data_IF_729075932154
#
_entry.id   IF_729075932154
#
_cell.length_a   1.000
_cell.length_b   1.000
_cell.length_c   1.000
_cell.angle_alpha   90.00
_cell.angle_beta   90.00
_cell.angle_gamma   90.00
#
_symmetry.space_group_name_H-M   'P 1'
#
loop_
_entity.id
_entity.type
_entity.pdbx_description
1 polymer ?
#
# COMPACT_ATOMS: atom_id res chain seq x y z
N UNK A 1 -20.20 16.54 16.22
CA UNK A 1 -19.36 16.20 16.51
C UNK A 1 -17.82 16.52 17.10
N UNK A 2 -17.52 15.34 17.45
CA UNK A 2 -16.07 15.86 18.86
C UNK A 2 -15.08 15.28 17.84
N UNK A 3 -14.24 16.66 17.97
CA UNK A 3 -12.97 16.87 17.20
C UNK A 3 -11.93 15.96 18.03
N UNK A 4 -11.15 15.75 17.74
CA UNK A 4 -9.64 14.93 18.35
C UNK A 4 -8.96 14.48 16.91
N UNK A 5 -8.11 13.84 17.12
CA UNK A 5 -7.16 12.98 16.21
C UNK A 5 -7.41 12.06 15.33
N UNK A 6 -8.95 11.43 15.62
CA UNK A 6 -10.05 10.72 15.34
C UNK A 6 -11.38 11.85 15.70
N UNK A 7 -11.87 11.78 14.49
CA UNK A 7 -13.26 12.50 14.68
C UNK A 7 -14.58 11.69 15.62
N UNK A 8 -14.75 12.32 16.44
CA UNK A 8 -15.88 11.19 17.00
C UNK A 8 -17.66 12.20 16.58
N UNK A 9 -18.52 10.68 16.08
CA UNK A 9 -19.80 11.54 15.96
C UNK A 9 -20.73 10.55 16.62
N UNK A 10 -21.56 11.72 17.63
CA UNK A 10 -22.83 10.90 18.74
C UNK A 10 -24.11 11.43 17.79
N UNK A 11 -24.78 10.42 17.45
CA UNK A 11 -26.17 10.68 17.18
C UNK A 11 -27.11 9.97 18.11
N UNK A 12 -28.00 10.61 18.95
CA UNK A 12 -29.16 11.22 19.34
C UNK A 12 -30.46 10.49 19.40
N UNK A 13 -31.17 9.57 19.45
CA UNK A 13 -32.57 9.06 19.40
C UNK A 13 -33.31 8.38 20.51
N UNK A 14 -34.04 8.72 20.49
CA UNK A 14 -35.08 7.70 21.39
C UNK A 14 -34.32 6.85 22.82
N UNK A 15 -33.79 7.89 23.13
CA UNK A 15 -32.72 7.72 24.16
C UNK A 15 -31.89 6.85 24.18
N UNK A 16 -31.04 6.25 22.93
CA UNK A 16 -29.95 5.43 22.53
C UNK A 16 -28.95 6.39 21.76
N UNK A 17 -27.78 6.04 22.08
CA UNK A 17 -26.41 6.69 21.41
C UNK A 17 -25.69 5.91 20.44
N UNK A 18 -25.90 6.19 19.09
CA UNK A 18 -25.13 5.86 17.92
C UNK A 18 -23.33 6.52 17.73
N UNK A 19 -21.84 5.73 17.93
CA UNK A 19 -21.23 6.92 17.35
C UNK A 19 -20.98 6.08 15.92
N UNK A 20 -20.15 7.43 15.72
CA UNK A 20 -19.33 6.94 14.01
C UNK A 20 -18.14 7.36 14.18
N UNK A 21 -16.79 6.35 14.07
CA UNK A 21 -15.67 6.14 14.27
C UNK A 21 -15.44 5.81 15.79
N UNK A 22 -16.03 6.51 16.66
CA UNK A 22 -15.53 6.65 18.15
C UNK A 22 -16.25 7.38 19.34
N UNK A 23 -15.71 7.89 20.23
CA UNK A 23 -15.52 8.92 21.25
C UNK A 23 -13.95 9.25 21.43
N UNK A 24 -13.50 9.98 20.97
CA UNK A 24 -11.63 10.21 21.48
C UNK A 24 -11.37 11.20 23.21
N UNK A 25 -13.04 11.08 23.64
CA UNK A 25 -13.05 11.77 25.20
C UNK A 25 -12.35 11.04 26.20
N UNK A 26 -11.86 10.95 26.99
CA UNK A 26 -11.60 10.44 27.86
C UNK A 26 -12.49 9.48 28.48
N UNK A 27 -13.28 10.04 28.66
CA UNK A 27 -14.65 9.61 29.51
C UNK A 27 -16.01 9.51 28.58
N UNK A 28 -15.89 8.77 27.32
CA UNK A 28 -16.89 8.93 26.73
C UNK A 28 -18.55 8.93 26.98
N UNK A 29 -19.42 8.99 26.80
CA UNK A 29 -20.79 8.90 26.84
C UNK A 29 -21.17 6.93 27.05
N UNK A 30 -22.45 6.91 27.18
CA UNK A 30 -22.46 5.61 26.95
C UNK A 30 -23.70 5.40 25.72
N UNK A 31 -22.68 4.19 25.03
CA UNK A 31 -23.00 4.40 23.23
C UNK A 31 -23.49 2.65 23.51
N UNK A 32 -24.88 2.79 22.50
CA UNK A 32 -25.59 1.22 22.16
C UNK A 32 -24.25 0.80 20.86
N UNK A 33 -24.34 1.55 20.18
CA UNK A 33 -23.66 1.38 18.55
C UNK A 33 -22.87 2.10 17.80
N UNK A 34 -21.47 1.51 17.55
CA UNK A 34 -20.34 2.14 16.68
C UNK A 34 -20.27 1.67 15.62
N UNK A 35 -20.29 2.60 14.75
CA UNK A 35 -19.38 2.61 12.97
C UNK A 35 -18.21 2.68 12.80
N UNK A 36 -17.98 1.62 12.31
CA UNK A 36 -16.62 1.76 11.57
C UNK A 36 -16.20 1.69 10.53
N UNK A 37 -15.96 2.50 9.54
CA UNK A 37 -15.91 2.56 8.09
C UNK A 37 -14.32 1.88 7.33
N UNK A 38 -14.01 1.17 8.34
CA UNK A 38 -12.51 0.30 7.66
C UNK A 38 -11.43 0.30 9.26
N UNK A 39 -10.85 -1.00 9.10
CA UNK A 39 -10.39 -2.08 10.30
C UNK A 39 -8.71 -1.50 10.54
N UNK A 40 -8.31 -0.25 10.04
CA UNK A 40 -7.02 1.27 10.33
C UNK A 40 -7.00 1.16 12.15
N UNK A 41 -6.47 0.35 13.14
CA UNK A 41 -6.30 0.27 14.44
C UNK A 41 -5.82 2.18 14.76
N UNK A 42 -5.46 2.48 14.55
CA UNK A 42 -5.28 4.19 14.63
C UNK A 42 -6.61 4.86 14.61
N UNK A 43 -7.74 4.64 13.46
CA UNK A 43 -9.10 5.15 13.91
C UNK A 43 -9.84 3.79 14.82
N UNK A 44 -9.50 2.78 14.63
CA UNK A 44 -10.29 1.71 15.74
C UNK A 44 -10.33 1.99 16.82
N UNK A 45 -9.16 2.52 17.36
CA UNK A 45 -8.59 2.96 18.35
C UNK A 45 -9.99 3.73 19.59
N UNK A 46 -10.69 4.54 18.92
CA UNK A 46 -11.37 5.50 19.57
C UNK A 46 -12.91 4.60 19.31
N UNK A 47 -13.30 3.72 18.89
CA UNK A 47 -14.30 3.19 19.28
C UNK A 47 -14.40 1.96 19.83
N UNK A 48 -12.44 1.19 20.40
CA UNK A 48 -12.69 0.15 21.07
C UNK A 48 -12.82 0.30 22.83
N UNK A 49 -12.69 1.03 22.81
CA UNK A 49 -12.94 1.92 24.45
C UNK A 49 -14.89 1.80 24.56
N UNK A 50 -15.46 2.08 23.25
CA UNK A 50 -16.94 2.06 23.32
C UNK A 50 -17.28 0.74 23.33
N UNK A 51 -16.42 -0.33 22.77
CA UNK A 51 -17.17 -1.46 22.76
C UNK A 51 -16.67 -2.39 23.95
N UNK A 52 -15.77 -2.11 24.71
CA UNK A 52 -15.34 -2.30 25.46
C UNK A 52 -16.39 -2.04 27.22
N UNK A 53 -17.00 -0.83 26.75
CA UNK A 53 -18.22 -0.80 27.30
C UNK A 53 -19.82 -1.68 26.75
N UNK A 54 -19.61 -2.10 25.94
CA UNK A 54 -20.76 -2.27 26.02
C UNK A 54 -21.53 -2.25 24.46
N UNK A 55 -20.66 -1.34 23.83
CA UNK A 55 -21.35 -0.82 22.43
C UNK A 55 -21.23 -2.01 21.38
N UNK A 56 -22.32 -2.03 20.05
CA UNK A 56 -22.36 -3.15 19.70
C UNK A 56 -21.45 -2.81 18.43
N UNK A 57 -20.40 -3.29 17.52
CA UNK A 57 -19.54 -3.16 16.64
C UNK A 57 -20.16 -3.54 15.15
N UNK A 58 -20.35 -2.03 14.37
CA UNK A 58 -20.57 -1.89 12.92
C UNK A 58 -19.62 -2.41 12.12
N UNK A 59 -19.00 -3.04 11.04
CA UNK A 59 -17.72 -3.29 10.84
C UNK A 59 -18.02 -3.41 9.03
N UNK A 60 -17.21 -3.14 8.19
CA UNK A 60 -17.50 -3.63 6.99
C UNK A 60 -17.00 -5.31 6.70
N UNK A 61 -17.86 -5.52 5.81
CA UNK A 61 -17.88 -7.22 5.76
C UNK A 61 -16.92 -7.93 5.20
N UNK A 62 -15.81 -6.94 4.12
CA UNK A 62 -15.01 -7.49 3.59
C UNK A 62 -13.78 -7.25 4.15
N UNK A 63 -13.47 -6.79 5.72
CA UNK A 63 -12.84 -6.65 7.00
C UNK A 63 -12.72 -7.02 7.90
N UNK A 64 -14.18 -7.73 7.56
CA UNK A 64 -14.56 -7.98 9.42
C UNK A 64 -13.67 -8.79 9.88
N UNK A 65 -12.70 -10.03 9.34
CA UNK A 65 -11.35 -11.04 9.76
C UNK A 65 -10.48 -9.91 10.76
N UNK A 66 -9.89 -8.92 9.83
CA UNK A 66 -9.46 -7.78 10.63
C UNK A 66 -9.32 -7.26 12.10
N UNK A 67 -10.48 -7.65 12.02
CA UNK A 67 -11.02 -7.36 13.41
C UNK A 67 -11.40 -8.74 14.46
N UNK A 68 -11.62 -9.56 13.86
CA UNK A 68 -12.22 -10.82 15.30
C UNK A 68 -10.56 -11.22 14.88
N UNK A 69 -10.10 -12.46 13.84
CA UNK A 69 -9.05 -12.98 13.50
C UNK A 69 -7.61 -12.21 13.65
N UNK A 70 -7.54 -11.50 14.66
CA UNK A 70 -6.50 -10.47 14.33
C UNK A 70 -4.95 -11.91 14.67
N UNK A 71 -5.03 -12.62 15.39
CA UNK A 71 -4.06 -13.32 15.73
C UNK A 71 -3.45 -14.16 14.95
N UNK A 72 -4.38 -14.69 13.67
CA UNK A 72 -4.17 -15.45 12.15
C UNK A 72 -3.25 -14.30 12.09
N UNK A 73 -4.15 -13.00 11.34
CA UNK A 73 -3.47 -12.19 10.65
C UNK A 73 -1.89 -11.96 10.75
N UNK A 74 -1.54 -11.65 12.16
CA UNK A 74 -0.04 -11.46 12.52
C UNK A 74 0.68 -12.56 12.28
N UNK A 75 0.22 -13.61 12.50
CA UNK A 75 0.86 -14.88 12.04
C UNK A 75 1.44 -14.91 10.72
N UNK A 76 0.41 -15.08 9.91
CA UNK A 76 0.56 -14.60 8.54
C UNK A 76 1.30 -13.66 7.80
N UNK A 77 1.67 -12.19 8.40
CA UNK A 77 2.50 -11.22 8.09
C UNK A 77 3.73 -11.70 8.37
N UNK A 78 3.86 -12.09 9.69
CA UNK A 78 5.29 -12.56 10.23
C UNK A 78 5.89 -13.46 9.47
N UNK A 79 5.45 -15.00 8.93
CA UNK A 79 5.67 -15.75 8.15
C UNK A 79 5.85 -15.72 6.67
N UNK A 80 4.95 -14.75 5.90
CA UNK A 80 5.14 -14.16 4.71
C UNK A 80 5.41 -12.93 4.35
N UNK A 81 5.97 -11.80 5.44
CA UNK A 81 6.63 -10.28 5.26
C UNK A 81 7.42 -10.37 4.08
N UNK A 82 8.20 -10.83 3.97
CA UNK A 82 9.39 -11.55 3.06
C UNK A 82 8.77 -12.03 1.74
N UNK A 83 8.18 -12.42 1.78
CA UNK A 83 7.22 -13.70 0.36
C UNK A 83 6.43 -13.33 -0.49
N UNK A 84 5.38 -12.72 0.51
CA UNK A 84 4.47 -12.62 0.04
C UNK A 84 4.49 -10.88 0.18
N UNK A 85 4.30 -10.28 -1.57
CA UNK A 85 4.39 -9.04 -1.98
C UNK A 85 3.20 -8.42 -2.28
N UNK A 86 2.10 -8.75 -1.87
CA UNK A 86 0.90 -8.28 -1.43
C UNK A 86 0.61 -7.57 -0.22
N UNK A 87 0.77 -5.96 -0.69
CA UNK A 87 1.49 -4.97 0.48
C UNK A 87 -0.66 -5.06 1.41
N UNK A 88 -0.04 -5.44 2.69
CA UNK A 88 -0.06 -5.99 3.99
C UNK A 88 0.04 -4.71 4.90
N UNK A 89 -1.11 -4.02 5.11
CA UNK A 89 -1.09 -2.81 6.21
C UNK A 89 -0.85 -2.97 7.75
N UNK A 90 0.21 -2.68 8.34
CA UNK A 90 1.01 -3.34 9.51
C UNK A 90 -0.01 -2.31 10.16
N UNK A 91 -0.75 -1.19 10.33
CA UNK A 91 -1.83 -1.08 11.09
C UNK A 91 -3.16 -1.58 11.37
N UNK A 92 -3.14 -2.86 11.92
CA UNK A 92 -3.95 -3.64 11.68
C UNK A 92 -4.16 -3.68 13.74
N UNK A 93 -5.21 -4.32 13.98
CA UNK A 93 -5.85 -4.34 15.45
C UNK A 93 -4.64 -5.46 16.17
N UNK A 94 -4.14 -4.82 17.42
CA UNK A 94 -3.33 -6.47 17.86
C UNK A 94 -3.91 -7.29 18.84
N UNK A 95 -5.38 -6.75 19.18
CA UNK A 95 -6.07 -7.82 20.01
C UNK A 95 -7.80 -7.51 19.00
N UNK A 96 -8.54 -8.40 18.95
CA UNK A 96 -9.83 -8.88 18.70
C UNK A 96 -10.60 -7.85 19.06
N UNK A 97 -11.70 -7.45 18.12
CA UNK A 97 -12.50 -6.65 18.42
C UNK A 97 -14.16 -7.47 18.39
N UNK A 98 -14.87 -7.72 19.56
CA UNK A 98 -15.89 -8.27 19.36
C UNK A 98 -17.18 -7.26 17.61
N UNK A 99 -17.40 -8.14 16.64
CA UNK A 99 -18.05 -8.02 16.24
C UNK A 99 -19.79 -8.23 16.11
N UNK A 100 -20.51 -7.27 16.39
CA UNK A 100 -22.10 -7.85 15.78
C UNK A 100 -22.35 -7.91 14.59
N UNK A 101 -22.32 -7.23 13.85
CA UNK A 101 -22.85 -6.96 12.70
C UNK A 101 -21.60 -6.48 11.64
N UNK A 102 -21.42 -7.50 10.96
CA UNK A 102 -20.93 -7.13 9.18
C UNK A 102 -21.95 -6.49 7.89
N UNK A 103 -21.28 -5.31 7.31
CA UNK A 103 -22.02 -4.64 6.42
C UNK A 103 -21.44 -4.58 5.19
N UNK A 104 -22.53 -4.47 4.09
CA UNK A 104 -21.97 -4.64 2.66
C UNK A 104 -22.39 -3.37 1.92
N UNK A 105 -21.94 -2.94 0.95
CA UNK A 105 -22.38 -1.51 0.16
C UNK A 105 -23.77 -2.40 -0.44
N UNK A 106 -24.69 -1.17 -0.94
CA UNK A 106 -26.02 -1.57 -1.03
C UNK A 106 -26.78 -1.80 0.13
N UNK A 107 -26.30 -1.96 1.61
CA UNK A 107 -27.10 -2.50 2.41
C UNK A 107 -27.48 -1.42 2.99
N UNK A 108 -29.08 -1.47 3.50
CA UNK A 108 -29.50 -0.77 4.27
C UNK A 108 -30.11 -0.95 5.68
N UNK A 109 -29.94 -0.45 6.86
CA UNK A 109 -30.05 -1.07 8.36
C UNK A 109 -30.68 -0.22 9.10
N UNK A 110 -31.62 -0.30 9.82
CA UNK A 110 -32.00 0.60 11.00
C UNK A 110 -31.36 0.69 11.64
N UNK A 111 -31.13 1.69 12.76
CA UNK A 111 -31.19 1.97 14.04
C UNK A 111 -32.35 3.05 14.57
N UNK A 112 -32.42 2.39 15.68
CA UNK A 112 -33.81 3.39 16.21
C UNK A 112 -34.81 3.88 15.23
N UNK A 113 -35.30 3.14 14.29
CA UNK A 113 -36.13 3.75 12.63
C UNK A 113 -34.97 4.63 12.36
N UNK A 114 -33.92 5.06 12.20
CA UNK A 114 -32.88 5.67 11.43
C UNK A 114 -32.08 4.98 10.46
N UNK A 115 -32.81 5.00 9.29
CA UNK A 115 -32.01 4.01 8.11
C UNK A 115 -30.17 4.50 7.94
N UNK A 116 -30.04 3.90 7.60
CA UNK A 116 -28.38 3.71 7.66
C UNK A 116 -28.04 3.26 6.54
N UNK A 117 -27.87 3.91 5.38
CA UNK A 117 -26.85 3.03 3.74
C UNK A 117 -26.04 3.17 4.17
N UNK A 118 -25.38 1.64 3.19
CA UNK A 118 -23.90 1.70 3.68
C UNK A 118 -23.47 1.58 1.53
N UNK A 119 -22.54 2.17 1.48
CA UNK A 119 -21.77 2.04 -0.28
C UNK A 119 -20.28 1.48 0.58
N UNK A 120 -20.05 0.58 -0.21
CA UNK A 120 -18.56 0.04 -0.56
C UNK A 120 -17.43 1.39 -1.25
N UNK A 121 -16.44 1.66 -0.43
CA UNK A 121 -15.86 2.64 -0.90
C UNK A 121 -14.18 2.42 -0.52
N UNK A 122 -14.21 1.47 -1.33
CA UNK A 122 -12.27 0.76 -1.67
C UNK A 122 -11.72 2.33 -1.68
N UNK A 123 -10.57 2.36 -1.44
CA UNK A 123 -8.94 3.09 -1.38
C UNK A 123 -8.10 2.99 -0.50
N UNK A 124 -8.76 3.80 0.53
CA UNK A 124 -7.62 3.91 1.82
C UNK A 124 -7.23 2.55 2.06
N UNK A 125 -8.65 1.82 2.67
CA UNK A 125 -8.33 0.14 2.19
C UNK A 125 -8.83 -0.67 1.55
N UNK A 126 -8.81 -1.51 1.25
CA UNK A 126 -9.40 -2.76 0.28
C UNK A 126 -10.93 -2.74 0.74
N UNK A 127 -11.24 -3.17 1.56
CA UNK A 127 -12.94 -3.30 1.94
C UNK A 127 -13.54 -1.80 2.70
N UNK A 128 -13.32 -1.04 2.49
CA UNK A 128 -13.73 0.42 3.23
C UNK A 128 -15.06 0.82 3.21
N UNK A 129 -15.61 1.31 3.78
CA UNK A 129 -17.26 1.94 3.82
C UNK A 129 -17.50 2.78 3.92
N UNK A 130 -18.48 3.44 3.40
CA UNK A 130 -19.18 4.84 3.23
C UNK A 130 -20.62 4.92 4.24
N UNK A 131 -20.85 5.03 5.23
CA UNK A 131 -22.17 5.39 5.62
C UNK A 131 -22.71 6.53 5.34
N UNK A 132 -23.88 6.48 4.78
CA UNK A 132 -25.24 7.76 4.64
C UNK A 132 -26.21 7.70 5.50
N UNK A 133 -26.21 8.85 5.95
CA UNK A 133 -27.68 8.97 6.87
C UNK A 133 -27.93 10.46 6.53
N UNK A 134 -29.78 10.20 6.53
CA UNK A 134 -30.54 11.26 6.56
C UNK A 134 -30.97 11.91 8.00
N UNK A 135 -30.10 13.27 8.38
CA UNK A 135 -30.63 14.23 9.29
C UNK A 135 -30.75 15.48 9.21
N UNK A 136 -32.18 15.83 9.83
CA UNK A 136 -32.55 17.09 9.56
C UNK A 136 -32.71 17.80 8.20
N UNK A 137 -33.05 17.09 7.30
CA UNK A 137 -32.84 17.52 5.63
C UNK A 137 -31.47 17.31 5.14
N UNK A 138 -30.53 17.02 5.96
CA UNK A 138 -29.22 17.08 5.02
C UNK A 138 -28.57 15.32 5.16
N UNK A 139 -27.78 14.97 3.87
CA UNK A 139 -27.72 13.80 3.71
C UNK A 139 -26.11 13.79 3.93
N UNK A 140 -25.57 13.75 4.95
CA UNK A 140 -24.35 13.37 5.78
C UNK A 140 -23.63 11.74 5.02
N UNK A 141 -22.37 12.11 4.55
CA UNK A 141 -21.67 11.06 4.46
C UNK A 141 -20.36 10.71 5.49
N UNK A 142 -20.13 9.36 6.06
CA UNK A 142 -19.39 8.99 6.71
C UNK A 142 -18.33 8.52 5.87
N UNK A 143 -17.36 9.06 5.38
CA UNK A 143 -16.28 8.36 4.50
C UNK A 143 -15.18 7.88 4.97
N UNK A 144 -14.75 7.72 6.39
CA UNK A 144 -13.62 7.12 6.89
C UNK A 144 -12.26 7.97 6.54
N UNK A 145 -11.14 7.32 6.00
CA UNK A 145 -10.39 8.36 5.49
C UNK A 145 -10.49 8.38 3.82
N UNK A 146 -11.46 8.29 3.07
CA UNK A 146 -11.46 8.51 1.71
C UNK A 146 -11.05 9.47 1.31
N UNK A 147 -10.91 11.15 2.35
CA UNK A 147 -10.49 12.64 1.79
C UNK A 147 -10.24 13.10 3.07
N UNK A 148 -9.10 14.09 2.93
CA UNK A 148 -8.79 14.68 4.61
C UNK A 148 -9.22 16.02 3.82
N UNK A 149 -10.24 16.73 4.59
CA UNK A 149 -10.46 18.09 4.32
C UNK A 149 -10.70 18.71 2.94
N UNK A 150 -10.37 19.63 1.93
CA UNK A 150 -11.01 20.32 0.94
C UNK A 150 -10.07 19.57 -0.31
N UNK A 151 -10.01 19.06 -0.84
CA UNK A 151 -9.31 18.19 -1.81
C UNK A 151 -7.82 17.17 -1.62
N UNK A 152 -7.85 16.88 -0.54
CA UNK A 152 -6.60 16.08 0.00
C UNK A 152 -6.89 14.86 0.29
N UNK A 153 -5.80 14.34 0.50
CA UNK A 153 -5.82 12.64 1.08
C UNK A 153 -4.80 12.69 2.38
N UNK A 154 -5.18 11.60 2.99
CA UNK A 154 -4.35 11.31 4.49
C UNK A 154 -2.52 11.33 4.31
N UNK A 155 -2.96 10.35 3.67
CA UNK A 155 -1.08 9.68 2.97
C UNK A 155 -1.16 8.84 1.57
N UNK A 156 -0.20 8.72 0.78
CA UNK A 156 -0.26 8.20 -0.33
C UNK A 156 0.62 6.41 -0.32
N UNK A 157 1.17 6.32 0.74
CA UNK A 157 1.56 4.90 0.91
C UNK A 157 0.90 4.26 1.62
N UNK A 158 -0.27 4.59 2.11
CA UNK A 158 -1.75 3.51 2.61
C UNK A 158 -2.44 3.28 0.99
N UNK A 159 -2.19 3.82 0.19
CA UNK A 159 -3.16 3.42 -1.02
C UNK A 159 -1.89 2.32 -2.14
N UNK A 160 -0.71 1.89 -1.19
CA UNK A 160 -0.02 0.98 -2.28
C UNK A 160 -0.26 -0.55 -2.02
N UNK A 161 -0.46 -1.22 -3.31
CA UNK A 161 -0.70 -2.47 -3.59
C UNK A 161 -0.85 -3.02 -4.39
N UNK A 162 -0.94 -4.58 -4.45
CA UNK A 162 -0.58 -5.03 -6.04
C UNK A 162 -1.37 -5.12 -7.07
N UNK A 163 -1.10 -5.12 -8.42
CA UNK A 163 -2.04 -5.71 -9.31
C UNK A 163 -1.71 -6.94 -10.00
N UNK A 164 -2.64 -7.62 -9.64
CA UNK A 164 -2.39 -9.04 -10.20
C UNK A 164 -2.65 -9.56 -11.38
N UNK A 165 -3.68 -8.79 -11.96
CA UNK A 165 -4.18 -8.90 -13.08
C UNK A 165 -3.09 -8.22 -14.13
N UNK A 166 -2.20 -7.74 -13.50
CA UNK A 166 -1.29 -6.87 -14.57
C UNK A 166 0.15 -7.44 -14.05
N UNK A 167 -0.08 -8.54 -13.38
CA UNK A 167 1.45 -8.97 -12.58
C UNK A 167 2.45 -7.92 -12.33
N UNK A 168 1.46 -6.82 -11.71
CA UNK A 168 2.16 -6.15 -10.44
C UNK A 168 2.11 -6.14 -9.56
N UNK A 169 3.10 -6.44 -8.65
CA UNK A 169 3.54 -6.83 -7.39
C UNK A 169 3.54 -5.67 -6.29
N UNK A 170 2.84 -5.54 -5.23
CA UNK A 170 2.56 -4.44 -4.18
C UNK A 170 4.12 -3.75 -4.16
N UNK A 171 5.17 -3.86 -4.29
CA UNK A 171 6.26 -3.24 -4.40
C UNK A 171 6.32 -2.35 -5.03
N UNK A 172 5.99 -2.81 -6.52
CA UNK A 172 5.76 -1.60 -7.70
C UNK A 172 4.01 -1.30 -7.83
N UNK A 173 3.13 -1.43 -7.33
CA UNK A 173 2.02 -1.21 -7.21
C UNK A 173 1.65 -0.18 -6.39
N UNK A 174 3.04 0.70 -6.90
CA UNK A 174 2.95 2.24 -5.86
C UNK A 174 1.65 2.98 -5.98
N UNK A 175 0.73 3.98 -5.22
CA UNK A 175 -0.49 4.17 -4.99
C UNK A 175 -1.41 3.33 -5.76
N UNK A 176 -1.54 2.47 -6.34
CA UNK A 176 -2.10 1.42 -7.16
C UNK A 176 -3.54 1.53 -6.52
N UNK A 177 -4.13 1.45 -5.47
CA UNK A 177 -5.13 1.89 -4.81
C UNK A 177 -6.26 3.34 -5.37
N UNK A 178 -5.20 4.10 -5.71
CA UNK A 178 -5.90 5.58 -6.29
C UNK A 178 -6.89 5.23 -7.24
N UNK A 179 -7.45 4.37 -8.16
CA UNK A 179 -8.11 3.93 -9.14
C UNK A 179 -9.34 3.65 -8.53
N UNK A 180 -9.44 2.36 -7.72
CA UNK A 180 -10.34 2.26 -6.41
C UNK A 180 -11.07 3.53 -5.66
N UNK A 181 -9.56 4.38 -5.19
CA UNK A 181 -10.12 5.55 -4.58
C UNK A 181 -11.41 6.78 -5.28
N UNK A 182 -10.44 7.04 -6.55
CA UNK A 182 -11.27 7.89 -7.40
C UNK A 182 -12.83 7.55 -7.99
N UNK A 183 -12.69 5.73 -7.69
CA UNK A 183 -14.02 5.28 -8.30
C UNK A 183 -14.82 5.73 -6.60
N UNK A 184 -14.66 5.63 -5.99
CA UNK A 184 -15.25 5.93 -4.80
C UNK A 184 -15.57 6.84 -4.58
N UNK A 185 -14.84 8.18 -4.90
CA UNK A 185 -15.32 9.34 -4.70
C UNK A 185 -16.19 9.97 -5.70
N UNK A 186 -16.23 9.19 -7.03
CA UNK A 186 -17.40 9.62 -7.74
C UNK A 186 -18.82 8.81 -7.71
N UNK A 187 -18.27 7.64 -6.63
CA UNK A 187 -19.55 6.78 -6.03
C UNK A 187 -20.04 7.59 -4.98
N UNK A 188 -19.61 8.39 -4.32
CA UNK A 188 -20.06 9.37 -2.69
C UNK A 188 -20.52 10.68 -3.64
N UNK A 189 -20.24 11.22 -4.55
CA UNK A 189 -20.52 12.25 -5.26
C UNK A 189 -21.90 12.07 -5.83
N UNK A 190 -21.89 11.33 -6.04
CA UNK A 190 -23.48 10.22 -7.33
C UNK A 190 -24.36 10.69 -5.97
N UNK A 191 -23.99 10.33 -5.07
CA UNK A 191 -25.28 10.20 -3.63
C UNK A 191 -25.33 12.20 -3.26
N UNK A 192 -24.70 12.83 -3.70
CA UNK A 192 -24.81 14.20 -3.78
C UNK A 192 -25.20 14.47 -1.92
N UNK A 193 -24.32 14.43 -1.33
CA UNK A 193 -23.72 14.57 0.21
C UNK A 193 -23.76 15.78 0.62
N UNK A 194 -25.03 16.29 1.30
CA UNK A 194 -24.55 18.25 2.05
C UNK A 194 -23.41 18.28 2.84
N UNK A 195 -22.95 17.09 3.25
CA UNK A 195 -21.60 17.32 4.74
C UNK A 195 -21.14 15.76 4.43
N UNK A 196 -19.44 15.83 4.05
CA UNK A 196 -18.97 14.49 4.59
C UNK A 196 -18.41 14.93 5.66
N UNK A 197 -18.32 13.79 6.43
CA UNK A 197 -17.50 14.14 8.16
C UNK A 197 -16.43 13.11 7.94
N UNK A 198 -15.28 12.83 7.72
CA UNK A 198 -14.38 12.08 7.64
C UNK A 198 -13.66 11.67 8.99
N UNK A 199 -12.94 10.46 8.48
CA UNK A 199 -12.57 9.95 10.02
C UNK A 199 -11.43 11.40 11.00
N UNK A 200 -10.86 11.73 9.77
CA UNK A 200 -9.30 12.55 10.23
C UNK A 200 -9.73 13.92 9.43
N UNK A 201 -9.39 14.86 9.93
CA UNK A 201 -9.34 16.51 9.52
C UNK A 201 -10.45 16.93 9.26
N UNK A 202 -10.64 18.22 8.95
CA UNK A 202 -11.90 19.01 9.08
C UNK A 202 -13.25 18.61 8.68
N UNK A 203 -14.31 18.69 9.14
CA UNK A 203 -15.28 18.49 7.83
C UNK A 203 -15.50 19.11 6.88
N UNK A 204 -16.15 18.62 5.81
CA UNK A 204 -16.26 18.67 4.44
C UNK A 204 -17.84 19.59 3.70
N UNK A 205 -17.64 20.75 3.68
CA UNK A 205 -19.40 21.59 4.10
C UNK A 205 -19.67 21.60 2.59
N UNK A 206 -18.52 21.32 1.65
CA UNK A 206 -19.01 21.56 -0.18
C UNK A 206 -17.76 20.33 -0.55
N UNK A 207 -18.73 19.05 -0.31
CA UNK A 207 -18.51 17.79 -1.12
C UNK A 207 -17.86 17.38 -2.30
N UNK A 208 -19.44 18.23 -3.33
CA UNK A 208 -18.88 17.92 -4.70
C UNK A 208 -17.05 18.49 -5.16
N UNK A 209 -17.09 20.08 -4.86
CA UNK A 209 -16.21 20.68 -5.11
C UNK A 209 -14.90 19.94 -4.63
N UNK A 210 -15.02 19.83 -3.16
CA UNK A 210 -13.78 18.66 -2.35
C UNK A 210 -13.40 17.50 -3.55
N UNK A 211 -13.89 16.78 -3.73
CA UNK A 211 -14.19 15.71 -4.37
C UNK A 211 -13.48 15.56 -5.59
N UNK A 212 -13.74 16.86 -6.32
CA UNK A 212 -13.35 16.92 -7.90
C UNK A 212 -12.05 17.74 -7.77
N UNK A 213 -11.75 18.53 -6.53
CA UNK A 213 -10.54 18.74 -6.49
C UNK A 213 -9.75 17.74 -6.36
N UNK A 214 -9.60 16.94 -5.40
CA UNK A 214 -9.46 15.35 -5.23
C UNK A 214 -8.69 14.78 -6.21
N UNK A 215 -9.60 14.38 -6.78
CA UNK A 215 -9.69 13.96 -8.13
C UNK A 215 -8.62 14.48 -9.38
N UNK A 216 -8.46 15.69 -9.49
CA UNK A 216 -7.96 16.50 -10.67
C UNK A 216 -6.69 15.95 -9.61
N UNK A 217 -5.94 16.60 -8.54
CA UNK A 217 -4.48 16.27 -8.15
C UNK A 217 -4.13 14.97 -7.91
N UNK A 218 -5.13 13.81 -7.52
CA UNK A 218 -4.65 12.49 -7.98
C UNK A 218 -4.23 12.13 -9.63
N UNK A 219 -5.15 12.47 -10.10
CA UNK A 219 -4.67 12.34 -11.82
C UNK A 219 -3.05 13.04 -12.08
N UNK A 220 -3.36 14.36 -11.81
CA UNK A 220 -2.03 15.31 -11.89
C UNK A 220 -0.67 14.43 -11.38
N UNK A 221 -0.91 14.19 -10.34
CA UNK A 221 0.02 13.50 -9.17
C UNK A 221 0.53 12.33 -9.88
N UNK A 222 -0.36 11.33 -10.53
CA UNK A 222 0.01 9.83 -10.92
C UNK A 222 0.48 10.27 -12.52
N UNK A 223 0.11 10.57 -12.99
CA UNK A 223 0.37 10.93 -14.32
C UNK A 223 2.12 11.56 -14.46
N UNK A 224 2.01 12.56 -13.63
CA UNK A 224 3.92 12.80 -13.24
C UNK A 224 4.31 11.98 -12.73
N UNK A 225 4.20 11.04 -12.01
CA UNK A 225 4.92 10.12 -11.24
C UNK A 225 5.16 8.97 -12.27
N UNK A 226 4.12 8.38 -13.47
CA UNK A 226 4.12 7.61 -14.34
C UNK A 226 5.48 8.43 -15.52
N UNK A 227 5.49 9.66 -15.67
CA UNK A 227 6.12 9.91 -16.72
C UNK A 227 8.07 9.99 -16.26
N UNK A 228 8.00 9.59 -15.14
CA UNK A 228 9.39 9.77 -14.65
C UNK A 228 9.85 8.18 -14.19
N UNK A 229 8.88 7.65 -14.02
CA UNK A 229 9.45 5.75 -13.32
C UNK A 229 10.24 5.17 -14.97
N UNK A 230 11.07 4.93 -14.65
CA UNK A 230 11.71 4.47 -15.21
C UNK A 230 11.83 2.78 -15.30
N UNK A 231 10.39 2.41 -14.33
CA UNK A 231 10.75 0.40 -14.01
C UNK A 231 9.86 0.00 -15.40
N UNK A 232 9.38 0.86 -16.39
CA UNK A 232 8.98 0.43 -17.68
C UNK A 232 9.88 -0.31 -18.24
N UNK A 233 11.17 0.01 -18.42
CA UNK A 233 12.38 -0.75 -19.04
C UNK A 233 12.49 -2.00 -18.42
N UNK A 234 12.24 -2.07 -17.26
CA UNK A 234 12.60 -3.78 -16.76
C UNK A 234 11.52 -4.16 -16.61
N UNK A 235 9.88 -3.97 -16.63
CA UNK A 235 8.68 -4.46 -16.76
C UNK A 235 8.37 -4.09 -18.41
N UNK A 236 7.23 -5.07 -18.72
CA UNK A 236 6.67 -4.77 -20.05
C UNK A 236 5.76 -3.57 -20.00
N UNK A 237 6.09 -2.22 -21.19
CA UNK A 237 5.57 -0.59 -21.21
C UNK A 237 4.64 -0.96 -20.86
N UNK A 238 3.20 -2.02 -21.64
CA UNK A 238 1.86 -1.82 -21.41
C UNK A 238 1.01 -2.04 -20.12
N UNK A 239 1.89 -2.85 -19.66
CA UNK A 239 1.81 -2.82 -17.70
C UNK A 239 1.49 -1.51 -17.27
N UNK A 240 2.67 -1.00 -17.60
CA UNK A 240 2.25 0.42 -17.39
C UNK A 240 1.93 1.52 -17.79
N UNK A 241 1.28 1.38 -19.04
CA UNK A 241 0.11 2.16 -19.54
C UNK A 241 -1.10 1.67 -18.68
N UNK A 242 -1.33 0.22 -18.91
CA UNK A 242 -2.24 -0.07 -18.22
C UNK A 242 -3.03 0.03 -16.65
N UNK A 243 -1.55 0.39 -16.15
CA UNK A 243 -1.71 0.34 -14.52
C UNK A 243 -1.81 2.20 -14.46
N UNK A 244 -1.56 3.04 -15.31
CA UNK A 244 -1.69 4.73 -15.71
C UNK A 244 -2.98 4.69 -15.93
N UNK A 245 -3.77 4.09 -17.05
CA UNK A 245 -4.90 3.96 -17.22
C UNK A 245 -6.10 3.60 -16.78
N UNK A 246 -5.94 2.76 -15.25
CA UNK A 246 -6.80 3.19 -14.37
C UNK A 246 -7.15 3.74 -13.42
N UNK A 247 -6.13 4.98 -13.46
CA UNK A 247 -6.46 6.70 -12.26
C UNK A 247 -6.47 7.07 -13.25
N UNK A 248 -5.55 7.27 -14.75
CA UNK A 248 -6.29 8.38 -15.75
C UNK A 248 -6.95 8.54 -16.66
N UNK A 249 -7.87 7.49 -16.66
CA UNK A 249 -8.62 6.86 -17.57
C UNK A 249 -8.49 5.86 -18.60
N UNK A 250 -9.76 5.16 -19.53
CA UNK A 250 -8.97 4.39 -21.10
C UNK A 250 -7.86 4.98 -21.88
N UNK A 251 -8.25 6.05 -22.08
CA UNK A 251 -7.84 6.88 -23.35
C UNK A 251 -6.62 7.23 -23.29
N UNK A 252 -6.06 7.88 -21.72
CA UNK A 252 -4.99 8.22 -21.23
C UNK A 252 -3.75 8.15 -21.96
N UNK A 253 -2.94 9.30 -22.50
CA UNK A 253 -1.98 9.20 -22.95
C UNK A 253 -0.95 9.29 -22.14
N UNK A 254 0.17 8.48 -21.86
CA UNK A 254 1.25 8.77 -20.98
C UNK A 254 2.27 9.39 -21.39
N UNK A 255 2.77 10.81 -21.04
CA UNK A 255 3.88 11.31 -21.56
C UNK A 255 4.97 10.99 -20.65
N UNK A 256 5.72 10.10 -21.19
CA UNK A 256 7.25 10.12 -20.84
C UNK A 256 8.65 10.93 -20.46
N UNK A 257 9.22 11.08 -19.26
CA UNK A 257 9.74 11.97 -19.65
C UNK A 257 11.07 11.48 -20.84
N UNK A 258 11.73 12.59 -21.67
CA UNK A 258 12.31 12.29 -22.75
C UNK A 258 13.93 11.17 -22.05
N UNK A 259 14.69 9.67 -22.99
CA UNK A 259 15.80 9.47 -22.46
C UNK A 259 16.84 10.28 -23.14
N UNK A 260 18.50 9.85 -22.76
CA UNK A 260 19.13 10.13 -23.34
C UNK A 260 19.37 9.39 -24.70
N UNK A 261 19.36 10.24 -25.97
CA UNK A 261 19.71 8.85 -26.84
C UNK A 261 20.91 8.38 -26.72
N UNK A 262 21.74 8.36 -26.74
CA UNK A 262 23.49 8.09 -26.57
C UNK A 262 23.78 7.64 -24.96
N UNK A 263 23.84 6.08 -25.00
CA UNK A 263 24.76 5.95 -23.67
C UNK A 263 26.56 5.24 -23.95
N UNK A 264 27.42 5.87 -22.96
CA UNK A 264 28.48 5.55 -23.64
C UNK A 264 28.96 4.39 -23.55
N UNK A 265 29.47 3.65 -24.14
CA UNK A 265 29.84 2.05 -24.58
C UNK A 265 30.97 2.14 -23.06
N UNK A 266 30.17 0.69 -22.35
CA UNK A 266 31.12 0.28 -21.94
C UNK A 266 32.12 -0.19 -22.02
N UNK A 267 33.63 0.19 -21.16
CA UNK A 267 35.00 -0.32 -21.37
C UNK A 267 34.79 -1.52 -21.72
N UNK A 268 35.61 -2.22 -22.83
CA UNK A 268 35.64 -3.60 -22.86
C UNK A 268 36.03 -4.56 -21.87
N UNK A 269 36.95 -4.45 -20.62
CA UNK A 269 37.16 -4.90 -20.01
C UNK A 269 36.07 -4.87 -18.82
N UNK A 270 34.75 -4.02 -18.85
CA UNK A 270 33.58 -4.52 -18.16
C UNK A 270 32.54 -5.46 -18.93
N UNK A 271 32.06 -6.36 -18.60
CA UNK A 271 30.86 -7.07 -19.02
C UNK A 271 29.95 -7.05 -17.81
N UNK A 272 28.84 -6.45 -18.88
CA UNK A 272 27.61 -6.67 -17.95
C UNK A 272 26.54 -7.71 -18.31
N UNK A 273 26.33 -8.22 -16.91
CA UNK A 273 25.54 -9.83 -17.07
C UNK A 273 24.59 -9.31 -16.28
N UNK A 274 23.68 -9.38 -16.53
CA UNK A 274 22.13 -8.90 -15.67
C UNK A 274 22.10 -7.90 -15.37
N UNK A 275 21.88 -7.84 -14.02
CA UNK A 275 22.09 -6.52 -12.90
C UNK A 275 23.70 -6.29 -12.45
N UNK A 276 24.73 -6.96 -12.80
CA UNK A 276 25.89 -7.45 -12.04
C UNK A 276 26.77 -7.04 -13.36
N UNK A 277 28.00 -6.66 -12.56
CA UNK A 277 29.04 -5.94 -13.24
C UNK A 277 30.49 -6.76 -13.45
N UNK A 278 30.88 -7.48 -14.10
CA UNK A 278 32.18 -8.32 -14.12
C UNK A 278 32.92 -7.39 -15.01
N UNK A 279 34.69 -7.20 -13.65
CA UNK A 279 35.80 -6.42 -14.61
C UNK A 279 36.75 -7.19 -14.53
N UNK A 280 37.10 -7.40 -16.07
CA UNK A 280 38.12 -8.47 -16.27
C UNK A 280 39.48 -7.95 -16.47
N UNK A 281 40.53 -8.48 -15.80
CA UNK A 281 41.74 -7.72 -15.61
C UNK A 281 42.46 -8.77 -17.04
N UNK A 282 43.58 -7.93 -17.39
CA UNK A 282 44.69 -8.65 -18.48
C UNK A 282 45.09 -9.87 -18.48
N UNK A 283 45.01 -10.63 -17.07
CA UNK A 283 44.95 -11.87 -16.93
C UNK A 283 44.18 -12.81 -16.93
N UNK A 284 42.90 -12.09 -17.42
CA UNK A 284 41.18 -12.75 -16.90
C UNK A 284 40.94 -12.79 -15.87
N UNK A 285 41.57 -12.45 -14.92
CA UNK A 285 40.84 -12.76 -13.42
C UNK A 285 39.75 -11.58 -13.43
N UNK A 286 38.64 -12.20 -12.45
CA UNK A 286 37.25 -11.27 -12.57
C UNK A 286 37.32 -10.50 -11.14
N UNK A 287 36.64 -9.67 -10.81
CA UNK A 287 36.06 -8.92 -10.20
C UNK A 287 34.84 -8.84 -10.32
N UNK A 288 33.57 -9.31 -9.82
CA UNK A 288 32.08 -9.17 -9.99
C UNK A 288 31.77 -8.22 -8.73
N UNK A 289 30.67 -7.47 -8.98
CA UNK A 289 30.14 -6.78 -8.93
C UNK A 289 28.62 -7.08 -8.62
N UNK A 290 27.83 -7.48 -7.18
CA UNK A 290 26.53 -8.06 -6.81
C UNK A 290 26.39 -9.40 -7.54
N UNK A 291 25.69 -10.54 -7.17
CA UNK A 291 25.20 -11.84 -7.57
C UNK A 291 24.09 -12.10 -7.10
N UNK A 292 22.67 -11.92 -7.80
CA UNK A 292 21.63 -11.96 -7.08
C UNK A 292 21.20 -13.34 -7.67
N UNK A 293 21.41 -13.24 -9.42
CA UNK A 293 20.45 -14.74 -10.02
C UNK A 293 21.20 -15.65 -10.47
N UNK A 294 21.12 -16.77 -10.34
CA UNK A 294 21.67 -18.05 -11.39
C UNK A 294 22.15 -17.95 -12.51
N UNK A 295 21.22 -17.11 -13.03
CA UNK A 295 22.00 -16.62 -14.63
C UNK A 295 23.35 -15.89 -14.73
N UNK A 296 23.38 -15.10 -13.84
CA UNK A 296 24.64 -14.57 -13.44
C UNK A 296 25.90 -15.82 -13.73
N UNK A 297 25.63 -16.71 -12.79
CA UNK A 297 26.60 -17.71 -12.25
C UNK A 297 26.21 -18.55 -13.97
N UNK A 298 25.80 -19.03 -14.03
CA UNK A 298 25.81 -19.47 -15.69
C UNK A 298 26.54 -18.85 -16.80
N UNK A 299 26.25 -17.60 -16.93
CA UNK A 299 26.93 -17.01 -17.93
C UNK A 299 28.69 -16.89 -17.47
N UNK A 300 28.81 -16.70 -16.11
CA UNK A 300 30.17 -16.36 -15.40
C UNK A 300 30.91 -17.89 -15.38
N UNK A 301 30.03 -19.09 -15.91
CA UNK A 301 30.83 -20.18 -15.96
C UNK A 301 30.70 -20.80 -17.14
N UNK A 302 30.08 -19.76 -18.33
CA UNK A 302 30.39 -20.02 -19.51
C UNK A 302 31.48 -19.46 -19.81
N UNK A 303 31.66 -18.05 -19.21
CA UNK A 303 32.76 -17.45 -19.86
C UNK A 303 34.37 -17.99 -19.40
N UNK A 304 33.81 -18.51 -18.20
CA UNK A 304 35.43 -19.59 -18.02
C UNK A 304 35.49 -20.36 -18.86
N UNK A 305 34.53 -22.04 -18.80
CA UNK A 305 34.37 -22.65 -19.85
C UNK A 305 34.90 -22.07 -21.77
N UNK A 306 34.99 -20.65 -22.28
CA UNK A 306 35.03 -19.90 -23.21
C UNK A 306 36.37 -19.71 -23.34
N UNK A 307 36.65 -19.63 -22.16
CA UNK A 307 38.65 -19.09 -21.53
C UNK A 307 38.85 -17.41 -21.81
N UNK A 308 37.31 -17.00 -21.52
CA UNK A 308 37.84 -15.30 -21.20
C UNK A 308 37.88 -15.33 -20.33
N UNK A 309 37.52 -16.18 -19.36
CA UNK A 309 38.02 -15.75 -17.75
C UNK A 309 38.50 -17.13 -16.80
N UNK A 310 39.45 -16.67 -16.43
CA UNK A 310 39.97 -17.90 -15.45
C UNK A 310 39.72 -17.94 -14.52
N UNK A 311 39.64 -17.01 -13.40
CA UNK A 311 39.24 -17.06 -11.99
C UNK A 311 38.35 -15.83 -11.46
N UNK A 312 37.30 -16.24 -10.84
CA UNK A 312 36.57 -15.19 -9.97
C UNK A 312 37.26 -15.00 -8.80
N UNK A 313 38.10 -14.05 -8.18
CA UNK A 313 39.13 -13.52 -7.17
C UNK A 313 38.06 -12.73 -6.57
N UNK A 314 37.01 -11.94 -6.62
CA UNK A 314 36.74 -11.10 -5.72
C UNK A 314 35.42 -10.61 -6.37
N UNK A 315 33.59 -10.61 -4.87
CA UNK A 315 32.68 -9.75 -5.30
C UNK A 315 32.71 -8.69 -4.19
N UNK A 316 32.55 -8.01 -4.51
CA UNK A 316 31.97 -6.43 -3.88
C UNK A 316 29.88 -6.94 -4.13
N UNK A 317 29.72 -6.59 -3.13
CA UNK A 317 27.99 -6.62 -2.70
C UNK A 317 27.84 -5.16 -2.44
N UNK A 318 26.93 -4.50 -3.52
CA UNK A 318 26.64 -3.37 -3.54
C UNK A 318 25.68 -2.73 -2.13
N UNK A 319 24.64 -3.73 -1.89
CA UNK A 319 23.89 -3.96 -0.49
C UNK A 319 23.32 -5.31 -0.45
N UNK A 320 22.24 -5.06 0.37
CA UNK A 320 21.96 -6.49 0.88
C UNK A 320 21.01 -7.18 0.23
N UNK A 321 20.22 -6.57 -0.76
CA UNK A 321 19.02 -6.94 -1.25
C UNK A 321 18.97 -8.22 -2.03
N UNK A 322 18.09 -9.37 -2.27
CA UNK A 322 18.05 -10.58 -2.65
C UNK A 322 18.64 -10.59 -4.28
N UNK A 323 17.96 -9.40 -5.00
CA UNK A 323 18.41 -9.79 -6.72
C UNK A 323 20.20 -9.32 -6.85
N UNK A 324 20.80 -8.58 -5.40
CA UNK A 324 22.43 -8.78 -5.39
C UNK A 324 23.37 -9.58 -4.63
N UNK A 325 21.77 -10.46 -3.91
CA UNK A 325 22.89 -11.14 -2.92
C UNK A 325 23.07 -12.67 -3.61
N UNK A 326 21.80 -12.94 -3.41
CA UNK A 326 20.87 -14.37 -3.76
C UNK A 326 22.55 -16.10 -4.22
N UNK A 327 22.99 -15.18 -4.71
CA UNK A 327 24.00 -15.82 -5.26
C UNK A 327 25.41 -16.12 -4.99
N UNK A 328 25.75 -15.62 -3.97
CA UNK A 328 27.05 -15.09 -3.59
C UNK A 328 27.43 -16.33 -2.94
N UNK A 329 27.26 -16.60 -2.15
CA UNK A 329 27.38 -17.87 -1.20
C UNK A 329 27.70 -19.03 -2.51
N UNK A 330 26.74 -18.87 -3.49
CA UNK A 330 27.26 -20.62 -4.73
C UNK A 330 27.99 -20.01 -5.53
N UNK A 331 28.93 -18.85 -5.41
CA UNK A 331 29.91 -18.21 -5.89
C UNK A 331 30.75 -18.70 -4.91
N UNK A 332 30.93 -18.14 -3.99
CA UNK A 332 32.65 -18.57 -2.88
C UNK A 332 32.38 -19.73 -2.83
N UNK A 333 31.58 -20.80 -2.77
CA UNK A 333 31.64 -22.16 -2.36
C UNK A 333 32.36 -23.16 -4.10
N UNK A 334 31.60 -21.89 -5.16
CA UNK A 334 32.29 -22.61 -6.50
C UNK A 334 33.35 -22.24 -6.98
N UNK A 335 33.89 -21.15 -6.70
CA UNK A 335 35.07 -20.35 -7.11
C UNK A 335 36.20 -19.69 -6.05
N UNK A 336 35.87 -20.12 -4.91
CA UNK A 336 37.27 -19.47 -3.68
C UNK A 336 36.94 -18.13 -3.39
N UNK A 337 35.68 -17.47 -4.16
CA UNK A 337 36.18 -15.55 -4.06
C UNK A 337 36.02 -15.11 -2.72
N UNK A 338 36.63 -14.01 -2.89
CA UNK A 338 36.74 -13.28 -1.52
C UNK A 338 35.36 -12.63 -1.78
N UNK A 339 34.77 -12.07 -0.68
CA UNK A 339 33.76 -11.11 -0.61
C UNK A 339 33.99 -10.04 -0.30
N UNK A 340 33.56 -8.76 -0.50
CA UNK A 340 33.87 -7.49 -0.01
C UNK A 340 32.23 -6.50 0.38
N UNK A 341 31.94 -6.32 1.23
CA UNK A 341 31.01 -5.33 1.52
C UNK A 341 31.05 -4.27 2.30
N UNK A 342 30.28 -3.11 2.06
CA UNK A 342 30.48 -1.80 3.15
C UNK A 342 29.78 -2.35 4.54
N UNK A 343 30.90 -1.45 5.27
CA UNK A 343 30.85 -1.93 6.97
C UNK A 343 29.01 -1.74 7.17
N UNK A 344 28.37 -1.10 6.80
CA UNK A 344 26.87 -1.36 7.08
C UNK A 344 26.20 -2.55 6.49
N UNK A 345 26.55 -3.27 5.34
CA UNK A 345 26.03 -4.15 4.97
C UNK A 345 26.61 -5.38 5.33
N UNK A 346 27.97 -5.42 5.97
CA UNK A 346 28.44 -6.75 6.55
C UNK A 346 27.84 -7.61 7.21
N UNK A 347 27.07 -6.57 8.60
CA UNK A 347 26.43 -7.23 9.64
C UNK A 347 24.74 -7.73 9.59
N UNK A 348 24.51 -7.10 8.43
CA UNK A 348 23.24 -8.12 7.53
C UNK A 348 23.75 -9.05 7.07
N UNK A 349 25.06 -9.24 5.78
CA UNK A 349 25.14 -10.39 5.53
C UNK A 349 25.61 -11.76 6.22
N UNK A 350 26.28 -11.33 7.58
CA UNK A 350 26.90 -12.03 8.11
C UNK A 350 25.93 -12.68 9.22
N UNK A 351 24.39 -12.12 9.41
CA UNK A 351 23.68 -12.39 10.71
C UNK A 351 22.34 -12.27 9.49
N UNK A 352 22.13 -12.52 8.28
CA UNK A 352 20.83 -12.65 8.02
C UNK A 352 19.69 -12.74 8.65
N UNK A 353 19.52 -14.16 9.67
CA UNK A 353 18.43 -14.01 10.35
C UNK A 353 18.41 -12.99 11.40
N UNK A 354 18.66 -12.08 11.72
CA UNK A 354 18.70 -11.34 12.59
C UNK A 354 17.96 -10.01 12.01
N UNK A 355 18.14 -10.45 11.24
CA UNK A 355 17.09 -8.83 10.14
C UNK A 355 15.81 -9.35 9.44
N UNK A 356 15.31 -10.80 9.84
CA UNK A 356 13.83 -11.52 9.07
C UNK A 356 12.87 -10.90 10.05
#
# INVERSE_FOLDING_TARGET
>A
VIRGAVNGVLIQREGKTLAVYGDPRENPAAVDTVLLTHHRRDVVWAGRTLVSKGARAVVPAAEAELFTAVGQFWSDFEQQRFHDYTHRCTKVLVEPLPVWKAVRGGETFAWQGLPIRVLDTPGYTPGAVTYLVELEGQRIAFTGDMLYGDGKILDLYSLQDAIPELGIMAYHGYAARLSELVASLRQVAAEHPSVIVPARGPIVRNPQQAIQVLIARIQALYANYLSIDAHRYYSAEDRFIAKGRRVLGADAQIAWMPEAETIAPLPAWIVPIDNARLIVSADKTGFLVDCGSSRIVDELMKLKADGQLQAIEHIFVSHYHDDHTDQVARLVDTCGATVHATRRNWDILQNPGAYR
#
